data_IF_761077931511
#
_entry.id   IF_761077931511
#
_cell.length_a   1.000
_cell.length_b   1.000
_cell.length_c   1.000
_cell.angle_alpha   90.00
_cell.angle_beta   90.00
_cell.angle_gamma   90.00
#
_symmetry.space_group_name_H-M   'P 1'
#
loop_
_entity.id
_entity.type
_entity.pdbx_description
1 polymer ?
#
# COMPACT_ATOMS: atom_id res chain seq x y z
N UNK A 1 -71.03 -13.84 -18.59
CA UNK A 1 -72.34 -13.40 -18.08
C UNK A 1 -72.71 -13.49 -16.86
N UNK A 2 -72.54 -12.20 -15.86
CA UNK A 2 -73.38 -11.78 -14.85
C UNK A 2 -73.52 -12.64 -13.63
N UNK A 3 -73.33 -12.35 -12.26
CA UNK A 3 -72.91 -10.80 -11.61
C UNK A 3 -73.40 -11.63 -10.16
N UNK A 4 -72.42 -10.89 -8.95
CA UNK A 4 -72.91 -10.63 -7.85
C UNK A 4 -74.13 -10.92 -6.57
N UNK A 5 -73.82 -11.54 -5.60
CA UNK A 5 -74.07 -10.84 -4.11
C UNK A 5 -74.30 -12.01 -3.03
N UNK A 6 -73.66 -10.72 -1.49
CA UNK A 6 -73.53 -11.59 -0.56
C UNK A 6 -74.71 -11.12 -0.11
N UNK A 7 -75.17 -11.51 1.37
CA UNK A 7 -74.58 -11.75 2.60
C UNK A 7 -75.11 -12.37 3.93
N UNK A 8 -74.63 -13.06 5.31
CA UNK A 8 -74.70 -12.21 6.43
C UNK A 8 -75.72 -13.10 7.34
N UNK A 9 -74.63 -13.73 8.60
CA UNK A 9 -74.80 -13.94 10.46
C UNK A 9 -75.87 -14.17 10.89
N UNK A 10 -75.51 -15.53 11.69
CA UNK A 10 -75.33 -15.74 13.07
C UNK A 10 -76.55 -15.55 13.79
N UNK A 11 -77.16 -16.25 15.13
CA UNK A 11 -76.37 -15.81 16.47
C UNK A 11 -76.79 -17.12 17.60
N UNK A 12 -75.28 -17.69 17.93
CA UNK A 12 -75.37 -17.68 19.73
C UNK A 12 -76.25 -18.42 20.40
N UNK A 13 -75.73 -18.98 21.22
CA UNK A 13 -76.04 -19.20 23.03
C UNK A 13 -75.03 -21.43 22.71
N UNK A 14 -74.34 -21.61 24.18
CA UNK A 14 -74.08 -21.18 25.15
C UNK A 14 -73.49 -22.46 26.21
N UNK A 15 -72.54 -23.19 26.71
CA UNK A 15 -72.48 -23.38 27.88
C UNK A 15 -70.87 -23.93 28.40
N UNK A 16 -69.88 -23.53 28.59
CA UNK A 16 -69.05 -23.42 30.12
C UNK A 16 -68.84 -24.63 30.64
N UNK A 17 -68.22 -24.94 31.64
CA UNK A 17 -66.96 -24.53 32.17
C UNK A 17 -65.24 -25.30 32.06
N UNK A 18 -64.04 -25.41 32.15
CA UNK A 18 -63.04 -25.25 33.62
C UNK A 18 -62.48 -24.32 33.24
N UNK A 19 -61.81 -24.07 34.30
CA UNK A 19 -61.02 -22.68 34.75
C UNK A 19 -59.46 -23.91 34.93
N UNK A 20 -58.82 -22.70 33.93
CA UNK A 20 -57.04 -23.37 34.81
C UNK A 20 -56.43 -21.83 34.51
N UNK A 21 -56.43 -21.21 35.75
CA UNK A 21 -55.49 -19.73 36.17
C UNK A 21 -54.43 -20.20 36.34
N UNK A 22 -53.20 -19.78 35.60
CA UNK A 22 -52.04 -19.39 35.79
C UNK A 22 -51.87 -18.05 35.09
N UNK A 23 -51.99 -17.32 36.55
CA UNK A 23 -51.56 -15.64 36.79
C UNK A 23 -50.35 -15.17 35.50
N UNK A 24 -49.99 -15.11 34.96
CA UNK A 24 -49.03 -14.40 34.72
C UNK A 24 -49.25 -12.85 35.49
N UNK A 25 -48.80 -12.85 36.29
CA UNK A 25 -48.46 -11.81 37.45
C UNK A 25 -47.34 -10.39 36.30
N UNK A 26 -47.90 -9.64 35.81
CA UNK A 26 -46.77 -8.23 35.46
C UNK A 26 -46.22 -7.68 36.67
N UNK A 27 -44.67 -8.18 36.78
CA UNK A 27 -43.87 -7.59 37.60
C UNK A 27 -44.06 -5.96 37.57
N UNK A 28 -44.11 -5.70 38.81
CA UNK A 28 -44.43 -3.60 39.15
C UNK A 28 -43.15 -3.34 38.26
N UNK A 29 -42.95 -1.69 38.25
CA UNK A 29 -41.78 -1.30 37.70
C UNK A 29 -40.35 -1.93 38.94
N UNK A 30 -40.56 -1.43 39.86
CA UNK A 30 -39.93 -1.79 40.69
C UNK A 30 -38.94 -3.36 41.02
N UNK A 31 -40.32 -4.15 40.66
CA UNK A 31 -39.68 -5.49 40.33
C UNK A 31 -38.75 -5.93 39.20
N UNK A 32 -39.14 -5.10 37.98
CA UNK A 32 -38.30 -5.36 36.80
C UNK A 32 -37.02 -4.21 37.04
N UNK A 33 -37.17 -3.31 37.88
CA UNK A 33 -35.92 -3.26 37.98
C UNK A 33 -34.35 -3.24 38.98
N UNK A 34 -35.56 -4.05 39.71
CA UNK A 34 -34.69 -5.78 40.39
C UNK A 34 -34.26 -6.59 39.89
N UNK A 35 -34.86 -6.95 38.75
CA UNK A 35 -34.65 -8.21 38.26
C UNK A 35 -32.73 -7.80 36.86
N UNK A 36 -33.44 -6.77 36.60
CA UNK A 36 -32.66 -6.18 35.78
C UNK A 36 -31.10 -5.49 36.21
N UNK A 37 -30.87 -4.84 37.84
CA UNK A 37 -29.97 -4.91 38.62
C UNK A 37 -29.23 -5.92 39.12
N UNK A 38 -29.45 -7.86 38.87
CA UNK A 38 -28.80 -8.50 39.17
C UNK A 38 -28.40 -9.58 37.56
N UNK A 39 -28.75 -8.90 36.21
CA UNK A 39 -28.14 -9.64 35.00
C UNK A 39 -26.60 -8.81 35.49
N UNK A 40 -25.38 -9.88 35.09
CA UNK A 40 -24.44 -9.22 35.11
C UNK A 40 -24.35 -8.44 33.63
N UNK A 41 -23.63 -6.87 33.63
CA UNK A 41 -23.70 -6.23 32.80
C UNK A 41 -22.67 -7.22 31.80
N UNK A 42 -23.80 -7.81 30.47
CA UNK A 42 -23.30 -8.01 29.18
C UNK A 42 -22.45 -6.65 29.23
N UNK A 43 -21.24 -6.61 29.21
CA UNK A 43 -20.67 -6.27 28.35
C UNK A 43 -20.36 -6.73 27.04
N UNK A 44 -20.86 -6.60 26.42
CA UNK A 44 -20.97 -7.17 24.60
C UNK A 44 -19.52 -7.51 24.27
N UNK A 45 -18.92 -8.22 24.64
CA UNK A 45 -17.41 -9.06 24.42
C UNK A 45 -16.84 -8.50 23.10
N UNK A 46 -17.39 -8.45 22.18
CA UNK A 46 -16.85 -7.81 21.28
C UNK A 46 -16.88 -6.63 20.93
N UNK A 47 -16.67 -5.57 21.58
CA UNK A 47 -16.71 -4.37 22.01
C UNK A 47 -15.09 -3.81 22.52
N UNK A 48 -15.27 -4.54 23.75
CA UNK A 48 -13.86 -4.38 24.11
C UNK A 48 -12.66 -5.39 24.09
N UNK A 49 -12.52 -5.69 23.13
CA UNK A 49 -11.02 -6.78 22.41
C UNK A 49 -10.25 -6.07 20.95
N UNK A 50 -10.73 -5.31 20.38
CA UNK A 50 -9.89 -4.27 19.99
C UNK A 50 -10.39 -3.20 20.35
N UNK A 51 -8.58 -1.99 20.21
CA UNK A 51 -8.85 -0.47 20.72
C UNK A 51 -8.15 0.07 21.80
N UNK A 52 -7.22 -1.09 22.45
CA UNK A 52 -6.49 -0.51 23.92
C UNK A 52 -5.01 -0.87 23.91
N UNK A 53 -4.18 0.10 23.31
CA UNK A 53 -2.96 -0.01 23.72
C UNK A 53 -2.68 -0.69 25.13
N UNK A 54 -1.29 -1.31 25.71
CA UNK A 54 -1.61 -2.12 26.35
C UNK A 54 -0.18 -2.56 26.62
N UNK A 55 0.46 -2.54 28.29
CA UNK A 55 1.65 -3.55 28.35
C UNK A 55 1.08 -4.44 28.77
N UNK A 56 2.44 -5.59 28.11
CA UNK A 56 2.59 -7.01 28.35
C UNK A 56 4.28 -6.93 29.17
N UNK A 57 4.07 -7.62 30.43
CA UNK A 57 5.39 -7.77 31.10
C UNK A 57 5.56 -9.45 31.34
N UNK A 58 6.55 -9.96 30.95
CA UNK A 58 7.03 -11.17 30.81
C UNK A 58 8.91 -11.17 31.41
N UNK A 59 8.87 -12.43 32.05
CA UNK A 59 9.95 -13.12 32.23
C UNK A 59 11.12 -12.67 30.76
N UNK A 60 10.77 -13.91 29.73
CA UNK A 60 11.40 -13.75 28.27
C UNK A 60 10.25 -13.84 27.75
N UNK A 61 10.35 -13.48 26.46
CA UNK A 61 9.55 -13.40 25.11
C UNK A 61 9.64 -14.36 24.08
N UNK A 62 8.49 -15.12 23.56
CA UNK A 62 8.74 -16.13 22.57
C UNK A 62 7.51 -16.28 22.02
N UNK A 63 7.63 -15.18 20.52
CA UNK A 63 6.77 -15.15 19.54
C UNK A 63 5.64 -16.48 19.46
N UNK A 64 4.47 -16.69 19.48
CA UNK A 64 3.81 -17.54 19.28
C UNK A 64 2.43 -17.66 18.04
N UNK A 65 2.68 -16.38 17.42
CA UNK A 65 1.73 -15.65 15.91
C UNK A 65 2.29 -14.59 15.85
N UNK A 66 1.52 -13.79 14.68
CA UNK A 66 1.83 -12.29 14.24
C UNK A 66 1.95 -11.53 15.59
N UNK A 67 2.97 -10.61 15.89
CA UNK A 67 3.19 -9.47 16.94
C UNK A 67 2.71 -8.49 16.53
N UNK A 68 1.50 -7.93 16.95
CA UNK A 68 0.27 -6.78 17.07
C UNK A 68 0.74 -5.96 17.59
N UNK A 69 1.04 -4.53 17.20
CA UNK A 69 1.24 -3.31 17.88
C UNK A 69 0.26 -2.32 17.38
N UNK A 70 -0.45 -1.99 18.57
CA UNK A 70 -1.34 -1.05 18.59
C UNK A 70 -1.20 0.43 18.71
N UNK A 71 -1.06 1.50 17.92
CA UNK A 71 -0.78 3.26 18.30
C UNK A 71 -1.77 3.76 18.06
N UNK A 72 -2.11 4.34 19.51
CA UNK A 72 -2.67 5.73 19.50
C UNK A 72 -1.93 6.76 20.58
N UNK A 73 -0.95 6.54 20.43
CA UNK A 73 -0.24 7.92 20.99
C UNK A 73 1.58 7.31 21.80
N UNK A 74 2.10 8.39 22.12
CA UNK A 74 3.35 8.02 22.32
C UNK A 74 3.69 8.02 23.53
N UNK A 75 3.06 7.57 24.39
CA UNK A 75 3.62 6.72 25.97
C UNK A 75 3.07 5.50 25.80
N UNK A 76 4.07 4.48 26.20
CA UNK A 76 3.44 2.82 26.14
C UNK A 76 2.43 2.90 27.19
N UNK A 77 1.39 1.90 27.08
CA UNK A 77 -0.09 1.29 27.64
C UNK A 77 -1.17 2.41 27.18
N UNK A 78 -1.71 2.42 28.09
CA UNK A 78 -2.99 2.88 28.18
C UNK A 78 -3.32 4.60 27.82
N UNK A 79 -3.56 3.94 26.37
CA UNK A 79 -4.14 5.46 25.39
C UNK A 79 -2.39 5.74 24.38
N UNK A 80 -1.45 5.33 24.28
CA UNK A 80 -0.57 5.38 23.83
C UNK A 80 -0.26 4.01 22.57
N UNK A 81 0.77 3.27 22.95
CA UNK A 81 0.83 2.01 22.19
C UNK A 81 1.37 1.37 23.36
N UNK A 82 1.21 -0.10 21.91
CA UNK A 82 1.50 -1.31 22.91
C UNK A 82 2.96 -1.68 23.17
N UNK A 83 3.33 -2.13 24.34
CA UNK A 83 4.81 -2.26 24.83
C UNK A 83 4.88 -3.90 25.25
N UNK A 84 6.13 -4.68 24.69
CA UNK A 84 5.97 -5.81 25.49
C UNK A 84 7.66 -5.71 25.92
N UNK A 85 7.63 -5.84 27.51
CA UNK A 85 8.12 -5.85 28.40
C UNK A 85 9.13 -7.43 28.76
N UNK A 86 9.84 -7.66 28.00
CA UNK A 86 10.62 -9.15 28.17
C UNK A 86 11.69 -8.71 29.10
N UNK A 87 11.81 -9.35 30.48
CA UNK A 87 12.99 -9.09 31.17
C UNK A 87 14.29 -9.24 30.86
N UNK A 88 13.89 -10.68 30.13
CA UNK A 88 15.45 -11.37 29.35
C UNK A 88 15.42 -11.45 28.01
N UNK A 89 15.96 -12.67 27.54
CA UNK A 89 15.43 -12.57 26.22
C UNK A 89 14.58 -12.36 25.55
N UNK A 90 14.50 -12.07 24.47
CA UNK A 90 13.43 -12.42 23.56
C UNK A 90 13.39 -13.15 22.35
N UNK A 91 12.54 -13.89 21.62
CA UNK A 91 12.72 -14.27 20.50
C UNK A 91 11.71 -14.20 19.58
N UNK A 92 12.01 -13.50 18.36
CA UNK A 92 11.05 -13.25 17.40
C UNK A 92 10.93 -13.94 15.90
N UNK A 93 9.82 -13.96 15.26
CA UNK A 93 9.57 -15.03 14.12
C UNK A 93 8.34 -14.14 13.35
N UNK A 94 8.29 -14.59 11.52
CA UNK A 94 6.61 -14.40 11.10
C UNK A 94 6.72 -13.23 11.00
N UNK A 95 5.53 -12.61 11.22
CA UNK A 95 5.06 -10.78 11.02
C UNK A 95 4.83 -9.87 11.99
N UNK A 96 5.10 -8.66 11.76
CA UNK A 96 4.80 -7.83 12.51
C UNK A 96 3.64 -7.06 11.99
N UNK A 97 3.09 -7.22 12.54
CA UNK A 97 1.74 -6.31 12.51
C UNK A 97 1.31 -4.97 13.26
N UNK A 98 1.29 -3.29 12.61
CA UNK A 98 1.57 -2.51 12.94
C UNK A 98 -0.27 -1.57 12.69
N UNK A 99 -0.96 -1.45 13.76
CA UNK A 99 -2.31 -0.38 13.73
C UNK A 99 -2.21 0.30 13.72
N UNK A 100 -2.69 1.96 13.52
CA UNK A 100 -2.76 2.91 13.85
C UNK A 100 -4.24 3.07 14.70
N UNK A 101 -4.15 3.77 15.80
CA UNK A 101 -5.78 3.60 16.09
C UNK A 101 -6.01 5.15 16.69
N UNK A 102 -7.42 5.50 16.56
CA UNK A 102 -8.76 6.75 17.05
C UNK A 102 -7.88 8.00 15.89
N UNK A 103 -7.56 7.65 14.59
CA UNK A 103 -7.21 8.89 13.63
C UNK A 103 -5.64 9.20 14.44
N UNK A 104 -4.71 8.78 15.42
CA UNK A 104 -4.07 9.12 15.34
C UNK A 104 -2.62 9.20 14.46
N UNK A 105 -2.07 10.61 13.91
CA UNK A 105 -1.25 10.80 13.14
C UNK A 105 -0.02 10.89 13.61
N UNK A 106 0.96 9.96 13.54
CA UNK A 106 2.49 10.08 14.31
C UNK A 106 3.32 11.40 13.32
N UNK A 107 4.46 11.89 14.03
CA UNK A 107 5.24 12.91 13.22
C UNK A 107 6.19 12.49 13.10
N UNK A 108 7.25 12.55 11.78
CA UNK A 108 8.03 12.46 11.64
C UNK A 108 9.47 12.84 13.03
N UNK A 109 10.46 11.54 13.13
CA UNK A 109 10.52 11.11 14.59
C UNK A 109 10.19 11.22 15.42
N UNK A 110 8.64 10.52 15.56
CA UNK A 110 8.69 9.93 16.67
C UNK A 110 8.56 8.40 16.69
N UNK A 111 9.26 7.95 18.07
CA UNK A 111 9.68 6.40 18.10
C UNK A 111 8.26 5.95 19.41
N UNK A 112 8.28 4.79 18.86
CA UNK A 112 7.25 3.92 19.83
C UNK A 112 8.46 2.90 19.82
N UNK A 113 8.55 2.32 21.61
CA UNK A 113 9.28 1.35 21.83
C UNK A 113 8.92 -0.03 22.04
N UNK A 114 8.29 -0.86 21.17
CA UNK A 114 7.44 -2.15 21.38
C UNK A 114 7.33 -2.99 21.67
N UNK A 115 9.03 -3.51 21.49
CA UNK A 115 9.84 -4.97 22.75
C UNK A 115 11.02 -4.39 23.08
N UNK A 116 10.91 -4.95 24.75
CA UNK A 116 12.21 -4.23 25.26
C UNK A 116 12.99 -5.84 25.85
N UNK A 117 14.30 -5.78 25.79
CA UNK A 117 15.00 -6.83 26.49
C UNK A 117 16.29 -6.16 27.50
N UNK A 118 16.12 -5.44 28.23
CA UNK A 118 16.82 -4.74 28.75
C UNK A 118 18.41 -5.41 29.51
N UNK A 119 18.14 -6.80 29.92
CA UNK A 119 19.25 -7.79 30.02
C UNK A 119 19.94 -9.20 29.62
N UNK A 120 18.86 -9.11 28.51
CA UNK A 120 18.85 -10.14 27.30
C UNK A 120 19.30 -9.59 25.95
N UNK A 121 18.97 -10.62 24.90
CA UNK A 121 19.61 -10.33 23.95
C UNK A 121 17.93 -10.68 23.10
N UNK A 122 18.22 -10.40 21.75
CA UNK A 122 17.27 -10.77 20.56
C UNK A 122 17.42 -11.97 19.96
N UNK A 123 16.81 -12.92 19.82
CA UNK A 123 16.88 -14.12 18.80
C UNK A 123 15.90 -13.60 17.77
N UNK A 124 15.92 -14.38 16.34
CA UNK A 124 15.37 -14.01 15.41
C UNK A 124 15.43 -13.00 14.60
N UNK A 125 14.53 -12.77 13.59
CA UNK A 125 13.99 -11.46 12.89
C UNK A 125 12.56 -11.68 12.27
N UNK A 126 11.73 -10.60 12.15
CA UNK A 126 10.33 -10.48 11.57
C UNK A 126 11.19 -11.06 10.09
N UNK A 127 10.30 -11.69 9.41
CA UNK A 127 10.33 -11.90 7.96
C UNK A 127 9.22 -11.02 7.11
N UNK A 128 8.11 -9.84 7.66
CA UNK A 128 7.44 -9.19 7.30
C UNK A 128 6.51 -8.31 7.81
N UNK A 129 6.37 -7.70 7.43
CA UNK A 129 5.52 -6.90 8.00
C UNK A 129 4.20 -5.91 8.08
N UNK A 130 3.35 -5.63 8.18
CA UNK A 130 1.90 -4.83 7.53
C UNK A 130 2.15 -3.60 8.42
N UNK A 131 1.11 -2.44 7.82
CA UNK A 131 1.14 -1.35 8.51
C UNK A 131 2.10 0.13 8.34
N UNK A 132 3.29 -0.69 7.74
CA UNK A 132 4.60 0.13 8.07
C UNK A 132 4.54 1.21 6.73
N UNK A 133 3.50 1.59 6.06
CA UNK A 133 3.44 2.32 4.58
C UNK A 133 2.42 3.20 5.03
N UNK A 134 2.58 4.62 4.44
CA UNK A 134 2.23 5.18 3.57
C UNK A 134 0.57 6.17 4.95
N UNK A 135 1.48 6.19 5.78
CA UNK A 135 0.28 6.90 6.97
C UNK A 135 0.49 8.65 7.06
N UNK A 136 -0.42 9.08 7.79
CA UNK A 136 -0.16 11.02 7.30
C UNK A 136 -1.15 11.18 6.08
N UNK A 137 -0.69 12.18 4.90
CA UNK A 137 -1.22 12.35 3.73
C UNK A 137 -0.22 11.47 2.85
N UNK A 138 -0.02 10.37 3.19
CA UNK A 138 0.84 9.49 2.30
C UNK A 138 1.60 9.39 2.30
N UNK A 139 2.67 10.24 3.28
CA UNK A 139 4.03 10.50 2.80
C UNK A 139 5.07 10.56 3.63
N UNK A 140 4.58 9.20 5.31
CA UNK A 140 5.56 8.92 6.19
C UNK A 140 5.77 6.84 6.19
N UNK A 141 6.67 6.48 6.96
CA UNK A 141 6.45 5.11 7.16
C UNK A 141 6.94 5.27 8.16
N UNK A 142 6.72 4.00 8.48
CA UNK A 142 7.49 3.30 10.11
C UNK A 142 8.98 2.65 9.69
N UNK A 143 10.31 2.92 10.09
CA UNK A 143 11.35 2.04 10.27
C UNK A 143 11.55 1.27 11.61
N UNK A 144 11.52 -0.32 11.39
CA UNK A 144 12.39 -0.82 12.84
C UNK A 144 13.10 -1.03 12.87
N UNK A 145 13.56 -0.09 14.39
CA UNK A 145 15.61 -0.33 14.75
C UNK A 145 15.08 -1.04 15.90
N UNK A 146 16.27 -2.05 15.22
CA UNK A 146 16.94 -2.65 16.31
C UNK A 146 18.23 -2.18 17.57
N UNK A 147 17.90 -2.07 18.50
CA UNK A 147 18.84 -1.46 19.38
C UNK A 147 19.76 -2.73 20.25
N UNK A 148 20.32 -2.08 20.86
CA UNK A 148 21.18 -3.40 21.62
C UNK A 148 19.72 -3.98 22.61
N UNK A 149 18.86 -3.55 22.85
CA UNK A 149 17.93 -3.61 24.11
C UNK A 149 16.75 -3.72 23.75
N UNK A 150 16.35 -2.89 22.62
CA UNK A 150 14.79 -3.47 21.99
C UNK A 150 14.39 -3.13 20.59
N UNK A 151 13.55 -3.44 20.03
CA UNK A 151 13.36 -3.36 18.90
C UNK A 151 11.82 -1.71 18.96
N UNK A 152 12.18 -0.91 18.04
CA UNK A 152 11.60 0.45 17.91
C UNK A 152 10.64 0.58 16.50
N UNK A 153 9.83 1.44 16.47
CA UNK A 153 9.22 1.79 15.26
C UNK A 153 9.61 3.31 15.30
N UNK A 154 10.16 3.67 14.52
CA UNK A 154 10.49 5.13 13.93
C UNK A 154 10.34 5.81 12.75
N UNK A 155 9.31 6.82 13.40
CA UNK A 155 8.43 7.34 11.79
C UNK A 155 9.81 8.26 11.53
N UNK A 156 9.56 7.77 9.31
CA UNK A 156 10.31 8.55 8.71
C UNK A 156 9.60 9.05 7.32
N UNK A 157 10.14 10.14 6.99
CA UNK A 157 9.52 10.53 5.16
C UNK A 157 9.82 9.53 4.61
N UNK A 158 8.82 9.13 3.60
CA UNK A 158 8.92 8.31 2.52
C UNK A 158 9.69 8.64 1.24
N UNK A 159 11.12 8.12 1.00
CA UNK A 159 11.80 8.52 -0.08
C UNK A 159 11.17 9.43 -0.88
N UNK A 160 11.00 9.96 -1.81
CA UNK A 160 10.57 10.24 -2.83
C UNK A 160 8.71 10.11 -2.84
N UNK A 161 7.95 10.51 -1.83
CA UNK A 161 6.59 10.66 -1.27
C UNK A 161 5.59 10.89 -2.58
N UNK A 162 6.19 11.82 -3.52
CA UNK A 162 5.30 12.32 -4.42
C UNK A 162 4.94 11.19 -5.66
N UNK A 163 5.66 10.59 -6.04
CA UNK A 163 5.83 9.70 -7.21
C UNK A 163 5.37 8.86 -7.40
N UNK A 164 5.33 7.73 -6.69
CA UNK A 164 4.74 6.25 -6.80
C UNK A 164 4.28 5.95 -5.59
N UNK A 165 3.16 5.83 -5.56
CA UNK A 165 2.18 5.41 -4.41
C UNK A 165 0.86 4.28 -4.67
N UNK A 166 1.61 3.46 -3.80
CA UNK A 166 0.95 1.94 -4.00
C UNK A 166 -0.50 2.11 -2.83
N UNK A 167 -1.70 2.12 -4.30
CA UNK A 167 -2.94 2.22 -3.37
C UNK A 167 -3.91 0.88 -2.74
N UNK A 168 -3.41 -0.16 -3.39
CA UNK A 168 -3.60 -1.62 -2.17
C UNK A 168 -2.77 -1.79 -0.91
N UNK A 169 -3.25 -2.46 -0.12
CA UNK A 169 -2.82 -2.89 0.65
C UNK A 169 -1.75 -3.93 0.69
N UNK A 170 -1.37 -4.86 -0.30
CA UNK A 170 -0.42 -5.80 -0.05
C UNK A 170 0.99 -5.01 -0.77
N UNK A 171 0.63 -4.16 -2.09
CA UNK A 171 1.77 -3.38 -2.28
C UNK A 171 2.39 -2.48 -1.64
N UNK A 172 1.24 -1.80 -0.48
CA UNK A 172 1.59 -0.49 0.80
C UNK A 172 2.61 -1.66 1.18
N UNK A 173 2.39 -2.76 1.69
CA UNK A 173 2.95 -3.65 2.97
C UNK A 173 4.58 -3.99 2.41
N UNK A 174 4.65 -4.63 1.15
CA UNK A 174 5.70 -4.48 0.38
C UNK A 174 6.52 -3.42 0.11
N UNK A 175 6.48 -1.97 0.35
CA UNK A 175 6.84 -0.56 -0.01
C UNK A 175 7.20 -0.27 1.66
N UNK A 176 6.30 -0.73 2.35
CA UNK A 176 6.91 -0.30 3.68
C UNK A 176 8.10 -1.66 4.40
N UNK A 177 8.05 -2.42 3.87
CA UNK A 177 9.14 -3.59 4.52
C UNK A 177 10.42 -3.23 3.76
N UNK A 178 10.08 -2.71 2.54
CA UNK A 178 11.30 -2.28 1.52
C UNK A 178 12.14 -1.06 1.56
N UNK A 179 10.87 0.12 2.24
CA UNK A 179 11.64 1.42 3.09
C UNK A 179 12.04 0.79 4.22
N UNK A 180 11.73 0.10 5.20
CA UNK A 180 12.46 -0.06 6.59
C UNK A 180 13.68 -1.06 6.39
N UNK A 181 14.83 -0.89 6.91
CA UNK A 181 16.19 -0.77 6.90
C UNK A 181 16.15 -2.27 7.61
N UNK A 182 15.32 -2.83 8.16
CA UNK A 182 15.46 -3.86 9.23
C UNK A 182 14.84 -5.39 8.04
N UNK A 183 14.17 -4.91 6.74
CA UNK A 183 14.06 -6.04 6.03
C UNK A 183 15.12 -6.30 4.98
N UNK A 184 15.37 -6.92 4.06
CA UNK A 184 16.24 -7.24 3.05
C UNK A 184 15.09 -8.12 2.46
N UNK A 185 14.91 -7.70 0.79
CA UNK A 185 14.63 -8.18 -0.16
C UNK A 185 15.19 -8.81 -0.86
N UNK A 186 15.60 -10.27 -0.57
CA UNK A 186 16.69 -11.01 -1.06
C UNK A 186 15.90 -11.86 -2.67
N UNK A 187 15.05 -12.34 -2.75
CA UNK A 187 14.65 -12.83 -3.59
C UNK A 187 13.51 -12.07 -3.88
N UNK A 188 12.86 -11.85 -5.37
CA UNK A 188 12.15 -11.06 -6.27
C UNK A 188 10.54 -11.47 -5.94
N UNK A 189 9.87 -10.76 -5.44
CA UNK A 189 8.10 -11.08 -5.51
C UNK A 189 7.20 -10.95 -5.95
N UNK A 190 6.42 -11.53 -6.73
CA UNK A 190 5.33 -11.05 -7.43
C UNK A 190 4.04 -10.65 -6.92
N UNK A 191 3.23 -9.13 -6.62
CA UNK A 191 2.33 -8.60 -5.99
C UNK A 191 1.07 -8.23 -6.70
N UNK A 192 0.11 -8.31 -6.87
CA UNK A 192 -1.23 -7.98 -7.50
C UNK A 192 -1.54 -6.29 -6.80
N UNK A 193 -1.67 -5.41 -7.73
CA UNK A 193 -1.86 -4.05 -7.03
C UNK A 193 -2.25 -3.15 -7.78
N UNK A 194 -2.63 -2.07 -7.50
CA UNK A 194 -3.11 -0.62 -7.77
C UNK A 194 -1.53 0.43 -7.31
N UNK A 195 -0.95 1.15 -8.78
CA UNK A 195 0.19 2.30 -8.07
C UNK A 195 -0.48 3.57 -9.08
N UNK A 196 -0.43 4.20 -8.23
CA UNK A 196 -0.54 6.07 -8.33
C UNK A 196 1.01 6.60 -8.75
N UNK A 197 1.25 6.69 -10.04
CA UNK A 197 2.24 7.45 -10.17
C UNK A 197 1.90 8.97 -10.41
N UNK A 198 2.75 10.15 -10.09
CA UNK A 198 2.77 11.73 -10.41
C UNK A 198 0.94 11.74 -9.81
N UNK A 199 0.30 11.08 -9.30
CA UNK A 199 -1.20 11.58 -8.89
C UNK A 199 -1.93 11.56 -10.11
N UNK A 200 -1.65 11.19 -11.60
CA UNK A 200 -2.57 11.15 -12.50
C UNK A 200 -2.20 9.68 -13.50
N UNK A 201 -1.29 9.23 -12.85
CA UNK A 201 -1.23 7.73 -13.85
C UNK A 201 -1.57 6.67 -13.14
N UNK A 202 -2.06 6.22 -13.44
CA UNK A 202 -2.85 4.53 -12.46
C UNK A 202 -2.33 3.41 -13.34
N UNK A 203 -1.51 2.54 -12.78
CA UNK A 203 -0.83 1.27 -13.67
C UNK A 203 -1.43 -0.10 -12.25
N UNK A 204 -2.51 -1.21 -12.84
CA UNK A 204 -3.28 -2.20 -12.18
C UNK A 204 -2.46 -3.12 -12.51
N UNK A 205 -1.64 -4.62 -12.10
CA UNK A 205 -1.22 -5.36 -12.93
C UNK A 205 -0.44 -6.21 -11.54
N UNK A 206 0.18 -7.14 -11.64
CA UNK A 206 1.11 -7.98 -10.82
C UNK A 206 2.48 -7.45 -11.00
N UNK A 207 2.83 -6.93 -10.61
CA UNK A 207 4.07 -6.50 -9.85
C UNK A 207 5.30 -7.46 -9.86
N UNK A 208 6.34 -7.41 -10.21
CA UNK A 208 7.48 -8.53 -9.61
C UNK A 208 8.21 -7.32 -8.97
N UNK A 209 8.47 -6.95 -8.02
CA UNK A 209 9.19 -6.55 -6.48
C UNK A 209 10.67 -7.05 -6.84
N UNK A 210 11.69 -6.21 -7.04
CA UNK A 210 13.15 -6.58 -6.54
C UNK A 210 13.50 -5.56 -6.17
N UNK A 211 14.49 -5.51 -5.20
CA UNK A 211 15.62 -5.03 -4.86
C UNK A 211 16.92 -5.13 -4.94
N UNK A 212 17.58 -4.56 -5.52
CA UNK A 212 18.83 -4.38 -5.69
C UNK A 212 20.20 -4.17 -4.59
N UNK A 213 21.43 -4.54 -5.26
CA UNK A 213 22.46 -4.39 -4.18
C UNK A 213 22.64 -3.07 -4.44
N UNK A 214 23.22 -2.50 -3.53
CA UNK A 214 23.89 -1.04 -2.87
C UNK A 214 24.71 -0.58 -4.34
N UNK A 215 24.54 0.37 -4.89
CA UNK A 215 25.81 1.18 -6.32
C UNK A 215 25.79 2.33 -6.65
N UNK A 216 26.73 2.95 -7.00
CA UNK A 216 27.09 4.25 -7.07
C UNK A 216 26.34 4.19 -8.98
N UNK A 217 25.45 5.81 -8.81
CA UNK A 217 24.49 6.09 -10.10
C UNK A 217 25.56 7.61 -9.76
N UNK A 218 25.53 8.47 -11.30
CA UNK A 218 25.35 9.94 -11.46
C UNK A 218 24.16 10.39 -11.81
N UNK A 219 23.99 11.09 -10.88
CA UNK A 219 22.75 12.11 -10.89
C UNK A 219 23.32 13.66 -11.98
N UNK A 220 22.32 13.96 -13.11
CA UNK A 220 22.00 15.25 -13.77
C UNK A 220 21.25 15.89 -13.07
N UNK A 221 21.72 17.38 -12.62
CA UNK A 221 20.75 18.30 -12.13
C UNK A 221 20.93 19.44 -13.20
N UNK A 222 19.88 19.66 -13.02
CA UNK A 222 19.00 20.62 -14.15
C UNK A 222 19.95 22.48 -13.32
N UNK A 223 20.54 22.66 -14.46
CA UNK A 223 21.80 24.01 -14.14
C UNK A 223 22.84 23.38 -12.99
N UNK A 224 23.19 22.51 -12.83
CA UNK A 224 24.16 22.22 -11.53
C UNK A 224 25.06 21.00 -12.28
N UNK A 225 27.03 21.26 -11.89
CA UNK A 225 27.48 19.99 -12.17
C UNK A 225 26.52 18.75 -11.62
N UNK A 226 27.24 17.50 -12.57
CA UNK A 226 26.14 16.10 -12.02
C UNK A 226 27.49 15.68 -10.76
N UNK A 227 26.86 14.88 -10.07
CA UNK A 227 27.08 14.28 -8.92
C UNK A 227 26.89 12.59 -8.42
N UNK A 228 27.96 11.60 -8.27
CA UNK A 228 27.71 10.51 -7.56
C UNK A 228 27.20 10.51 -6.34
N UNK A 229 26.13 9.54 -6.21
CA UNK A 229 25.62 9.27 -5.32
C UNK A 229 25.55 7.46 -5.28
N UNK A 230 25.39 7.30 -4.03
CA UNK A 230 25.48 5.24 -3.28
C UNK A 230 23.88 5.31 -2.96
N UNK A 231 23.47 4.25 -4.11
CA UNK A 231 21.81 4.39 -3.79
C UNK A 231 21.40 2.94 -3.91
N UNK A 232 20.30 2.46 -3.09
CA UNK A 232 19.80 1.70 -3.25
C UNK A 232 18.31 1.26 -3.84
N UNK A 233 18.43 0.19 -4.89
CA UNK A 233 17.11 0.58 -5.73
C UNK A 233 16.17 -0.54 -5.51
N UNK A 234 14.86 -0.06 -5.64
CA UNK A 234 13.57 -0.95 -5.96
C UNK A 234 13.02 -0.70 -7.30
N UNK A 235 12.97 -1.73 -7.91
CA UNK A 235 12.19 -2.03 -9.21
C UNK A 235 10.78 -2.72 -9.11
N UNK A 236 10.23 -2.29 -9.76
CA UNK A 236 8.94 -3.25 -9.87
C UNK A 236 8.72 -2.58 -11.37
N UNK A 237 8.45 -4.63 -11.80
CA UNK A 237 8.04 -4.78 -13.35
C UNK A 237 6.75 -5.44 -13.34
N UNK A 238 6.16 -5.34 -14.64
CA UNK A 238 4.83 -5.59 -15.09
C UNK A 238 4.54 -6.01 -16.23
N UNK A 239 4.03 -6.93 -16.67
CA UNK A 239 3.52 -7.45 -18.10
C UNK A 239 2.16 -7.60 -18.63
N UNK A 240 1.71 -7.53 -19.00
CA UNK A 240 -0.02 -7.03 -19.30
C UNK A 240 -1.03 -6.18 -18.35
N UNK A 241 -0.16 -5.50 -17.59
CA UNK A 241 -0.54 -4.83 -16.84
C UNK A 241 -1.49 -3.43 -17.42
N UNK A 242 -2.50 -2.82 -17.08
CA UNK A 242 -3.20 -1.91 -17.37
C UNK A 242 -2.92 -0.41 -17.19
N UNK A 243 -2.71 0.66 -17.35
CA UNK A 243 -2.76 2.20 -17.18
C UNK A 243 -3.53 2.80 -17.75
N UNK A 244 -3.38 4.09 -16.96
CA UNK A 244 -4.58 5.08 -17.20
C UNK A 244 -3.75 6.29 -16.51
N UNK A 245 -3.59 7.18 -17.94
CA UNK A 245 -3.18 8.32 -17.77
C UNK A 245 -4.33 9.75 -17.76
N UNK A 246 -4.99 10.11 -16.78
CA UNK A 246 -5.77 11.23 -16.39
C UNK A 246 -5.95 11.99 -15.39
N UNK A 247 -7.46 12.26 -15.70
CA UNK A 247 -7.89 13.40 -14.74
C UNK A 247 -9.68 12.62 -13.83
N UNK A 248 -9.61 13.40 -12.52
CA UNK A 248 -11.21 11.89 -12.35
C UNK A 248 -11.29 10.86 -11.61
N UNK A 249 -9.85 10.98 -11.23
CA UNK A 249 -9.30 9.52 -10.56
C UNK A 249 -9.07 8.28 -11.20
N UNK A 250 -8.26 7.16 -11.30
CA UNK A 250 -8.66 5.78 -12.06
C UNK A 250 -10.00 5.81 -12.48
N UNK A 251 -9.37 5.39 -14.04
CA UNK A 251 -10.11 5.08 -14.98
C UNK A 251 -11.06 3.86 -14.57
N UNK A 252 -10.64 2.67 -13.57
CA UNK A 252 -11.76 1.56 -13.32
C UNK A 252 -11.72 2.16 -11.67
N UNK A 253 -12.74 1.50 -10.70
CA UNK A 253 -13.28 1.28 -9.60
C UNK A 253 -13.42 0.46 -8.88
N UNK A 254 -13.06 -1.08 -9.33
CA UNK A 254 -12.84 -2.02 -9.05
C UNK A 254 -12.74 -3.08 -9.56
N UNK A 255 -12.19 -4.32 -9.60
CA UNK A 255 -12.20 -5.24 -10.12
C UNK A 255 -13.50 -6.56 -8.98
N UNK A 256 -14.52 -6.18 -10.02
CA UNK A 256 -15.62 -6.30 -9.27
C UNK A 256 -15.81 -8.30 -9.19
N UNK A 257 -15.92 -9.25 -9.78
CA UNK A 257 -15.36 -10.38 -9.70
C UNK A 257 -14.15 -10.95 -10.11
N UNK A 258 -13.00 -10.22 -9.87
CA UNK A 258 -11.75 -10.86 -9.62
C UNK A 258 -10.94 -11.34 -10.88
N UNK A 259 -11.39 -11.33 -12.20
CA UNK A 259 -11.59 -12.27 -13.16
C UNK A 259 -9.95 -10.99 -14.10
N UNK A 260 -9.59 -10.19 -13.74
CA UNK A 260 -8.11 -9.39 -13.56
C UNK A 260 -8.85 -8.70 -15.25
N UNK A 261 -9.85 -8.37 -16.35
CA UNK A 261 -10.28 -7.90 -16.77
C UNK A 261 -10.94 -6.08 -16.09
N UNK A 262 -11.61 -5.29 -17.33
CA UNK A 262 -12.06 -4.17 -16.67
C UNK A 262 -13.44 -4.18 -17.76
N UNK A 263 -14.40 -4.37 -16.92
CA UNK A 263 -15.57 -4.21 -17.59
C UNK A 263 -16.37 -2.76 -17.62
N UNK A 264 -17.83 -3.09 -18.19
CA UNK A 264 -18.50 -1.72 -18.28
C UNK A 264 -19.06 -0.96 -16.94
N UNK A 265 -19.74 -1.99 -15.72
CA UNK A 265 -19.51 -1.89 -14.44
C UNK A 265 -18.28 -1.53 -14.02
N UNK A 266 -17.69 -1.22 -14.27
CA UNK A 266 -16.28 -0.86 -13.47
C UNK A 266 -15.27 -0.14 -13.80
N UNK A 267 -15.95 0.73 -14.74
CA UNK A 267 -15.53 2.19 -14.94
C UNK A 267 -15.69 3.21 -14.48
N UNK A 268 -14.83 3.75 -13.90
CA UNK A 268 -15.08 5.70 -13.62
C UNK A 268 -15.50 6.85 -14.83
N UNK A 269 -16.71 6.80 -14.81
CA UNK A 269 -17.55 7.61 -16.00
C UNK A 269 -17.23 9.14 -15.58
N UNK A 270 -16.51 9.66 -14.45
CA UNK A 270 -15.47 10.55 -14.31
C UNK A 270 -14.59 11.02 -14.81
N UNK A 271 -13.64 9.87 -15.03
CA UNK A 271 -12.38 9.80 -15.85
C UNK A 271 -12.21 9.68 -17.19
N UNK A 272 -11.37 11.34 -17.44
CA UNK A 272 -11.24 11.44 -18.57
C UNK A 272 -9.36 11.52 -18.88
N UNK A 273 -8.98 11.11 -19.93
CA UNK A 273 -7.70 10.50 -20.38
C UNK A 273 -7.35 9.23 -21.14
N UNK A 274 -6.21 8.95 -21.02
CA UNK A 274 -6.12 7.90 -21.92
C UNK A 274 -5.53 6.11 -21.25
N UNK A 275 -6.57 5.16 -21.55
CA UNK A 275 -6.26 3.81 -21.15
C UNK A 275 -5.54 3.26 -22.20
N UNK A 276 -4.76 2.36 -21.77
CA UNK A 276 -3.91 1.49 -21.81
C UNK A 276 -4.10 0.18 -21.79
N UNK A 277 -3.57 -1.22 -22.31
CA UNK A 277 -3.63 -2.37 -22.19
C UNK A 277 -2.89 -2.54 -22.57
N UNK A 278 -2.43 -4.25 -22.23
CA UNK A 278 -1.61 -4.88 -22.60
C UNK A 278 0.20 -3.72 -22.21
N UNK A 279 0.11 -3.53 -21.19
CA UNK A 279 1.54 -2.71 -20.73
C UNK A 279 2.49 -3.48 -20.34
N UNK A 280 3.60 -3.33 -20.88
CA UNK A 280 4.75 -3.51 -20.35
C UNK A 280 5.41 -2.41 -19.41
N UNK A 281 5.51 -2.78 -18.47
CA UNK A 281 5.92 -1.74 -17.42
C UNK A 281 7.16 -1.76 -16.70
N UNK A 282 7.80 -0.84 -16.18
CA UNK A 282 9.36 -0.83 -15.35
C UNK A 282 9.57 0.29 -14.69
N UNK A 283 9.46 0.17 -13.85
CA UNK A 283 9.92 1.79 -12.52
C UNK A 283 11.14 0.64 -11.93
N UNK A 284 12.03 1.97 -11.60
CA UNK A 284 13.12 2.04 -10.69
C UNK A 284 12.94 3.17 -9.67
N UNK A 285 12.76 2.98 -8.20
CA UNK A 285 12.63 3.89 -7.56
C UNK A 285 14.20 3.92 -6.70
N UNK A 286 15.02 5.14 -6.73
CA UNK A 286 16.50 5.02 -6.16
C UNK A 286 16.81 5.95 -4.83
N UNK A 287 17.30 5.51 -3.73
CA UNK A 287 17.04 6.56 -2.55
C UNK A 287 18.61 6.29 -2.06
N UNK A 288 19.45 7.18 -1.93
CA UNK A 288 20.92 6.92 -1.34
C UNK A 288 20.66 5.97 0.33
N UNK A 289 21.95 4.98 0.09
CA UNK A 289 22.04 4.59 1.39
C UNK A 289 22.09 4.95 2.54
N UNK A 290 22.99 6.36 2.66
CA UNK A 290 22.63 7.39 3.70
C UNK A 290 21.54 8.14 3.22
N UNK A 291 19.99 8.34 3.27
CA UNK A 291 19.30 8.62 3.17
C UNK A 291 19.42 10.13 3.71
N UNK A 292 19.34 11.67 2.66
CA UNK A 292 19.83 12.85 2.59
C UNK A 292 18.62 13.63 2.40
N UNK A 293 17.36 12.69 2.11
CA UNK A 293 16.49 13.58 1.65
C UNK A 293 16.16 13.41 -0.29
N UNK A 294 16.89 12.99 -0.53
CA UNK A 294 16.58 13.12 -2.35
C UNK A 294 16.44 11.32 -2.83
N UNK A 295 15.41 11.62 -3.28
CA UNK A 295 14.82 10.06 -4.21
C UNK A 295 14.55 10.30 -5.99
N UNK A 296 14.98 9.31 -6.44
CA UNK A 296 14.97 9.39 -7.94
C UNK A 296 13.66 8.47 -7.88
N UNK A 297 13.80 8.77 -9.48
CA UNK A 297 12.45 7.33 -10.40
C UNK A 297 13.22 7.74 -11.57
N UNK A 298 12.40 6.85 -12.18
CA UNK A 298 12.87 6.39 -13.54
C UNK A 298 11.79 5.26 -14.09
N UNK A 299 10.52 5.81 -14.97
CA UNK A 299 9.76 4.53 -15.27
C UNK A 299 9.58 4.52 -16.58
N UNK A 300 9.58 3.48 -17.23
CA UNK A 300 8.92 2.94 -18.80
C UNK A 300 8.04 2.52 -18.70
N UNK A 301 7.36 2.70 -19.83
CA UNK A 301 6.25 1.79 -20.13
C UNK A 301 6.10 1.42 -22.08
N UNK A 302 5.37 0.36 -22.08
CA UNK A 302 5.34 0.55 -23.84
C UNK A 302 3.67 -0.15 -23.60
N UNK A 303 2.68 0.19 -24.70
CA UNK A 303 1.85 0.12 -24.69
C UNK A 303 0.89 -0.75 -26.17
N UNK A 304 0.36 -1.50 -26.19
CA UNK A 304 0.24 -2.06 -28.87
C UNK A 304 -0.84 -1.32 -28.53
N UNK A 305 -1.64 -0.52 -27.35
CA UNK A 305 -3.01 0.36 -27.96
C UNK A 305 -3.14 1.13 -27.12
N UNK A 306 -3.77 2.24 -27.12
CA UNK A 306 -4.20 3.33 -26.26
C UNK A 306 -5.38 3.56 -26.65
N UNK A 307 -6.44 4.10 -26.34
CA UNK A 307 -7.25 4.51 -26.37
C UNK A 307 -7.94 6.02 -25.39
N UNK A 308 -7.92 6.58 -26.04
CA UNK A 308 -8.85 7.82 -25.08
C UNK A 308 -10.38 7.60 -24.92
N UNK A 309 -10.36 7.80 -23.08
CA UNK A 309 -11.35 7.86 -22.24
C UNK A 309 -12.25 9.38 -21.97
N UNK A 310 -13.61 9.71 -22.75
CA UNK A 310 -13.98 10.87 -22.59
C UNK A 310 -15.13 11.26 -23.86
N UNK A 311 -16.04 11.96 -23.75
CA UNK A 311 -17.02 11.99 -24.83
C UNK A 311 -16.76 12.95 -26.02
N UNK A 312 -15.61 13.86 -25.96
CA UNK A 312 -15.35 14.54 -26.92
C UNK A 312 -14.66 14.23 -28.23
N UNK A 313 -13.80 13.35 -27.90
CA UNK A 313 -12.78 12.87 -29.18
C UNK A 313 -12.87 11.15 -28.84
N UNK A 314 -12.84 10.97 -30.10
CA UNK A 314 -11.92 9.31 -30.37
C UNK A 314 -10.74 9.55 -30.89
N UNK A 315 -9.95 8.86 -29.79
CA UNK A 315 -8.20 8.96 -30.29
C UNK A 315 -7.60 7.02 -29.97
N UNK A 316 -7.23 6.96 -30.86
CA UNK A 316 -6.56 5.34 -30.70
C UNK A 316 -5.43 5.71 -31.40
N UNK A 317 -3.90 5.55 -30.34
CA UNK A 317 -2.77 5.03 -30.98
C UNK A 317 -2.23 3.87 -30.46
N UNK A 318 -1.20 3.56 -31.47
CA UNK A 318 -0.36 2.50 -30.99
C UNK A 318 0.84 2.60 -31.01
N UNK A 319 1.39 1.28 -30.53
CA UNK A 319 3.18 1.24 -30.15
C UNK A 319 3.22 2.30 -29.27
N UNK A 320 2.56 2.77 -27.85
CA UNK A 320 2.78 3.97 -27.06
C UNK A 320 3.68 3.51 -26.28
N UNK A 321 4.96 4.03 -26.51
CA UNK A 321 5.97 4.53 -25.30
C UNK A 321 5.95 5.60 -24.26
N UNK A 322 5.58 5.71 -22.72
CA UNK A 322 6.11 6.35 -22.20
C UNK A 322 7.17 6.55 -21.19
N UNK A 323 7.55 7.05 -20.92
CA UNK A 323 9.08 7.65 -20.57
C UNK A 323 9.43 9.16 -19.59
N UNK A 324 9.59 8.60 -18.35
CA UNK A 324 9.80 9.51 -17.11
C UNK A 324 10.92 9.41 -16.48
N UNK A 325 11.87 10.09 -16.13
CA UNK A 325 12.70 10.53 -15.68
C UNK A 325 13.20 11.52 -14.69
N UNK A 326 12.69 11.52 -13.40
CA UNK A 326 12.83 12.37 -12.31
C UNK A 326 13.62 12.01 -11.04
N UNK A 327 13.29 13.07 -10.16
CA UNK A 327 13.90 13.01 -8.43
C UNK A 327 14.16 14.30 -7.87
N UNK A 328 13.80 14.22 -6.81
CA UNK A 328 13.67 15.18 -5.81
C UNK A 328 15.15 15.48 -4.98
N UNK A 329 15.89 16.48 -4.71
CA UNK A 329 17.37 17.24 -4.65
C UNK A 329 16.60 17.69 -2.89
N UNK A 330 18.00 17.17 -1.89
CA UNK A 330 17.36 18.34 -0.73
C UNK A 330 18.03 19.14 -0.74
N UNK A 331 17.67 20.50 -1.71
CA UNK A 331 18.34 21.62 -1.60
C UNK A 331 17.49 22.43 -1.60
N UNK A 332 17.98 23.70 -1.05
CA UNK A 332 17.55 25.03 -0.72
C UNK A 332 16.55 25.31 -1.66
N UNK A 333 16.77 24.99 -3.35
CA UNK A 333 16.21 25.46 -4.53
C UNK A 333 15.52 23.89 -4.97
N UNK A 334 14.21 24.15 -5.30
CA UNK A 334 13.88 22.59 -5.95
C UNK A 334 14.25 22.92 -7.23
N UNK A 335 15.15 21.80 -7.94
CA UNK A 335 15.36 21.93 -9.30
C UNK A 335 15.58 20.37 -9.74
N UNK A 336 15.27 20.08 -10.91
CA UNK A 336 14.51 18.72 -11.56
C UNK A 336 16.03 17.92 -11.84
N UNK A 337 16.07 16.76 -10.82
CA UNK A 337 16.85 16.44 -11.21
C UNK A 337 16.49 14.40 -11.53
N UNK A 338 17.58 14.13 -11.91
CA UNK A 338 17.59 12.04 -12.16
C UNK A 338 18.60 11.78 -12.54
N UNK A 339 18.55 10.32 -12.59
CA UNK A 339 20.03 9.16 -12.77
C UNK A 339 20.02 9.62 -14.59
N UNK A 340 21.39 9.38 -14.41
CA UNK A 340 22.08 9.50 -15.69
C UNK A 340 22.16 7.98 -16.20
N UNK A 341 21.03 6.98 -16.66
CA UNK A 341 21.86 6.01 -16.60
C UNK A 341 22.96 5.71 -17.77
N UNK A 342 23.34 6.31 -18.51
CA UNK A 342 23.97 6.12 -19.71
C UNK A 342 25.42 6.12 -19.10
N UNK A 343 25.62 6.99 -18.17
CA UNK A 343 27.31 6.90 -17.57
C UNK A 343 26.88 6.46 -16.32
N UNK A 344 25.67 6.60 -15.27
CA UNK A 344 26.13 5.18 -14.35
C UNK A 344 26.01 3.86 -14.77
N UNK A 345 25.68 2.94 -15.82
CA UNK A 345 25.95 1.78 -16.19
C UNK A 345 26.42 1.57 -17.70
N UNK A 346 27.89 2.08 -17.85
CA UNK A 346 28.40 2.10 -19.13
C UNK A 346 29.63 1.03 -18.75
N UNK A 347 29.59 0.65 -20.27
CA UNK A 347 30.70 -0.40 -20.15
C UNK A 347 32.32 0.01 -20.19
N UNK A 348 32.38 1.01 -20.33
CA UNK A 348 33.85 1.70 -19.69
C UNK A 348 33.71 3.19 -19.79
N UNK A 349 34.60 3.92 -19.07
CA UNK A 349 34.26 5.18 -18.83
C UNK A 349 34.43 6.34 -19.95
N UNK A 350 33.22 6.76 -20.30
CA UNK A 350 32.82 8.07 -21.06
C UNK A 350 32.15 7.29 -22.41
N UNK A 351 31.36 5.72 -22.63
CA UNK A 351 31.39 5.26 -23.16
C UNK A 351 29.49 5.62 -23.52
N UNK A 352 29.27 6.44 -22.41
CA UNK A 352 28.00 6.53 -22.11
C UNK A 352 26.45 5.57 -22.77
N UNK A 353 26.71 4.25 -23.08
CA UNK A 353 26.32 3.55 -23.29
C UNK A 353 25.45 2.25 -22.63
N UNK A 354 25.19 3.01 -21.03
CA UNK A 354 24.74 2.10 -19.94
C UNK A 354 23.14 2.01 -20.19
N UNK A 355 22.92 1.00 -19.01
CA UNK A 355 21.38 1.09 -19.10
C UNK A 355 21.14 -0.16 -17.87
N UNK A 356 19.82 0.27 -17.15
CA UNK A 356 19.35 -0.31 -16.56
C UNK A 356 18.09 -1.14 -16.78
N UNK A 357 18.49 -2.49 -17.24
CA UNK A 357 17.72 -3.51 -17.12
C UNK A 357 17.16 -4.33 -16.33
N UNK A 358 15.42 -3.92 -16.51
CA UNK A 358 14.49 -4.46 -15.62
C UNK A 358 14.07 -5.95 -16.18
N UNK A 359 13.72 -7.13 -15.42
CA UNK A 359 13.30 -8.16 -16.08
C UNK A 359 11.54 -7.92 -15.92
N UNK A 360 11.08 -7.78 -17.10
CA UNK A 360 9.65 -8.06 -16.95
C UNK A 360 9.20 -9.33 -17.28
N UNK A 361 10.26 -10.69 -18.38
CA UNK A 361 9.85 -12.13 -18.58
C UNK A 361 11.12 -12.56 -18.70
N UNK A 362 10.94 -13.72 -17.90
CA UNK A 362 12.21 -14.88 -18.04
C UNK A 362 11.63 -16.53 -18.94
N UNK A 363 10.93 -15.96 -19.89
CA UNK A 363 10.18 -17.01 -20.27
C UNK A 363 10.88 -18.02 -21.17
N UNK A 364 11.73 -19.05 -20.65
CA UNK A 364 11.95 -19.72 -22.04
C UNK A 364 14.34 -20.17 -21.99
N UNK A 365 14.56 -19.15 -22.33
CA UNK A 365 15.74 -18.61 -21.91
C UNK A 365 16.06 -17.88 -20.63
N UNK A 366 16.50 -18.61 -19.46
CA UNK A 366 17.75 -17.59 -18.72
C UNK A 366 18.77 -16.78 -19.16
N UNK A 367 18.96 -17.03 -20.26
CA UNK A 367 19.76 -16.40 -20.92
C UNK A 367 19.63 -14.55 -21.98
N UNK A 368 18.41 -15.16 -22.33
CA UNK A 368 17.88 -13.72 -22.69
C UNK A 368 16.74 -13.21 -22.11
N UNK A 369 16.40 -12.37 -20.62
CA UNK A 369 15.36 -12.13 -20.74
C UNK A 369 14.67 -11.32 -21.30
N UNK A 370 13.48 -11.01 -21.24
CA UNK A 370 12.39 -9.57 -21.94
C UNK A 370 12.96 -8.73 -20.71
N UNK A 371 13.40 -7.35 -20.66
CA UNK A 371 13.59 -6.63 -19.91
C UNK A 371 12.72 -5.07 -20.54
N UNK A 372 12.43 -4.25 -19.99
CA UNK A 372 12.26 -2.60 -19.72
C UNK A 372 13.99 -2.01 -19.83
N UNK A 373 14.73 -1.09 -20.46
CA UNK A 373 15.95 -0.73 -20.05
C UNK A 373 15.67 0.50 -20.33
N UNK A 374 15.78 1.09 -18.70
CA UNK A 374 15.89 2.67 -18.51
C UNK A 374 17.20 3.32 -18.88
N UNK A 375 17.37 3.95 -19.04
CA UNK A 375 18.31 4.75 -20.31
C UNK A 375 18.53 6.07 -20.25
N UNK A 376 17.48 7.10 -19.42
CA UNK A 376 17.75 7.91 -19.12
C UNK A 376 18.74 9.01 -18.69
N UNK A 377 19.21 9.85 -19.56
CA UNK A 377 20.65 10.86 -18.96
C UNK A 377 20.22 12.19 -18.18
N UNK A 378 19.10 12.23 -18.10
CA UNK A 378 18.62 13.30 -16.81
C UNK A 378 17.01 13.84 -16.78
N UNK A 379 16.35 14.18 -16.00
CA UNK A 379 15.07 15.36 -16.05
C UNK A 379 14.18 14.58 -17.85
N UNK A 380 13.17 13.70 -17.32
CA UNK A 380 12.42 14.12 -18.84
C UNK A 380 10.77 13.32 -18.41
N UNK A 381 10.21 13.91 -19.17
CA UNK A 381 8.67 13.30 -19.47
C UNK A 381 8.43 13.27 -20.92
N UNK A 382 8.18 11.90 -21.42
CA UNK A 382 8.35 11.83 -23.21
C UNK A 382 7.24 10.86 -23.43
N UNK A 383 6.37 10.96 -24.29
CA UNK A 383 5.46 10.12 -24.80
C UNK A 383 5.79 9.92 -26.26
N UNK A 384 5.71 8.77 -26.61
CA UNK A 384 6.04 8.51 -27.93
C UNK A 384 4.64 7.48 -28.56
N UNK A 385 4.18 7.64 -29.45
CA UNK A 385 3.13 7.43 -30.31
C UNK A 385 3.23 7.06 -32.21
N UNK A 386 2.84 5.69 -31.95
CA UNK A 386 3.10 5.28 -33.66
C UNK A 386 1.36 5.32 -34.43
N UNK A 387 1.31 6.01 -35.37
CA UNK A 387 0.00 5.42 -36.18
C UNK A 387 -1.10 6.16 -35.22
N UNK A 388 -1.05 7.36 -34.76
CA UNK A 388 -2.14 7.87 -33.97
C UNK A 388 -3.33 8.63 -35.10
N UNK A 389 -4.76 8.01 -34.62
CA UNK A 389 -5.65 8.50 -35.40
C UNK A 389 -6.83 8.94 -33.89
N UNK A 390 -7.01 10.89 -34.94
CA UNK A 390 -7.57 11.46 -33.53
C UNK A 390 -9.25 11.57 -35.05
N UNK A 391 -10.51 11.81 -34.62
CA UNK A 391 -11.64 12.04 -34.83
C UNK A 391 -12.51 12.34 -33.77
N UNK A 392 -13.16 13.46 -34.39
CA UNK A 392 -14.02 14.56 -33.65
C UNK A 392 -15.81 14.00 -34.13
N UNK A 393 -16.78 14.07 -33.19
CA UNK A 393 -17.51 13.51 -33.57
C UNK A 393 -18.62 14.36 -33.74
#
# INVERSE_FOLDING_TARGET
MTDFRRPKRRPTKRRNRRRNSHGRRLLTQSELRLELSHLPSVETLEDRRMLAADITNVSSYTQSGPLEIEIGGLTPGTSGHDQTNASTDATINGLLNVTLLNGFQPSVGNTFEFLTFPTGTLAGKFTSATGLYGFGDGSLYFDVVETATSLQLVVKELPGAADAKPTTTDLQDAFGTFYSSYFSLTTPQTISGDLLLNDYNYVRGNFTLNQRAAETVDITRTGLAPVEKEVTTLTLAATGAHSFFGAGGSYWTADTDADGEIDQNEINTNAVGFSMTDVDFGLAVMAPTTFDGSVYHAVQSNAGVTTFVGDLIDLTAHEVSVDIDGGTENLAVDLPAAVNFRSSYETSVGANDGQLAITIRTDTDPATPDTIDLSGTGPRARVTANNATLSVS
#
